data_IF_360513610250
#
_entry.id   IF_360513610250
#
_cell.length_a   1.000
_cell.length_b   1.000
_cell.length_c   1.000
_cell.angle_alpha   90.00
_cell.angle_beta   90.00
_cell.angle_gamma   90.00
#
_symmetry.space_group_name_H-M   'P 1'
#
loop_
_entity.id
_entity.type
_entity.pdbx_description
1 polymer ?
#
# COMPACT_ATOMS: atom_id res chain seq x y z
N UNK A 1 6.86 29.25 13.58
CA UNK A 1 5.33 29.07 14.47
C UNK A 1 4.59 27.74 14.00
N UNK A 2 4.35 27.36 12.56
CA UNK A 2 4.24 26.11 11.66
C UNK A 2 4.29 24.59 12.06
N UNK A 3 5.79 24.70 12.54
CA UNK A 3 6.55 23.71 12.90
C UNK A 3 6.65 22.87 14.68
N UNK A 4 5.49 24.18 15.29
CA UNK A 4 5.41 24.27 16.62
C UNK A 4 3.44 23.46 17.05
N UNK A 5 2.73 23.79 15.98
CA UNK A 5 1.61 23.32 15.47
C UNK A 5 1.74 21.57 15.47
N UNK A 6 2.55 21.11 14.49
CA UNK A 6 2.80 19.35 14.35
C UNK A 6 2.46 18.64 15.08
N UNK A 7 2.73 19.07 16.57
CA UNK A 7 2.53 17.85 17.73
C UNK A 7 1.39 17.87 18.33
N UNK A 8 0.36 18.59 17.78
CA UNK A 8 -1.07 18.41 18.26
C UNK A 8 -1.93 18.46 17.01
N UNK A 9 -1.65 18.46 16.03
CA UNK A 9 -2.11 19.08 14.60
C UNK A 9 -3.04 18.64 14.04
N UNK A 10 -3.25 17.27 13.84
CA UNK A 10 -5.12 16.87 12.86
C UNK A 10 -5.63 18.19 13.37
N UNK A 11 -5.70 18.04 14.45
CA UNK A 11 -6.73 19.27 15.46
C UNK A 11 -6.64 20.69 14.69
N UNK A 12 -5.36 20.85 14.75
CA UNK A 12 -5.58 22.70 13.77
C UNK A 12 -5.47 22.61 12.11
N UNK A 13 -5.48 21.65 11.66
CA UNK A 13 -5.35 21.50 10.12
C UNK A 13 -6.63 20.82 9.72
N UNK A 14 -7.36 19.77 10.55
CA UNK A 14 -9.19 19.54 10.46
C UNK A 14 -9.82 21.02 10.54
N UNK A 15 -9.64 21.79 11.55
CA UNK A 15 -10.18 23.25 11.96
C UNK A 15 -10.29 24.02 10.97
N UNK A 16 -9.72 24.42 9.84
CA UNK A 16 -9.33 24.59 8.53
C UNK A 16 -9.77 23.76 7.69
N UNK A 17 -11.60 24.35 7.33
CA UNK A 17 -12.59 23.91 6.26
C UNK A 17 -11.66 24.11 4.83
N UNK A 18 -10.22 24.51 4.73
CA UNK A 18 -9.63 25.75 3.37
C UNK A 18 -9.19 24.78 2.86
N UNK A 19 -8.99 23.64 3.02
CA UNK A 19 -8.04 22.98 2.39
C UNK A 19 -8.09 21.21 1.86
N UNK A 20 -8.34 21.07 0.63
CA UNK A 20 -8.33 19.67 0.47
C UNK A 20 -7.80 18.33 1.11
N UNK A 21 -8.45 17.56 1.51
CA UNK A 21 -8.38 16.10 2.48
C UNK A 21 -6.86 15.68 1.97
N UNK A 22 -6.83 15.31 0.74
CA UNK A 22 -6.13 14.81 -0.26
C UNK A 22 -4.59 15.84 0.12
N UNK A 23 -4.13 17.24 0.43
CA UNK A 23 -3.73 17.91 0.41
C UNK A 23 -2.93 17.73 2.10
N UNK A 24 -3.80 17.53 2.77
CA UNK A 24 -3.54 17.75 4.06
C UNK A 24 -2.90 16.27 4.63
N UNK A 25 -3.37 14.87 3.81
CA UNK A 25 -3.22 13.56 3.62
C UNK A 25 -1.46 13.29 2.85
N UNK A 26 -1.43 14.27 2.03
CA UNK A 26 0.05 14.43 1.37
C UNK A 26 0.73 14.78 2.17
N UNK A 27 0.64 16.22 3.18
CA UNK A 27 1.81 16.91 4.05
C UNK A 27 1.59 16.24 4.70
N UNK A 28 0.49 15.33 5.60
CA UNK A 28 1.34 14.74 6.57
C UNK A 28 1.81 13.24 6.56
N UNK A 29 1.99 12.86 4.98
CA UNK A 29 2.74 11.44 5.29
C UNK A 29 3.92 12.06 4.75
N UNK A 30 3.87 13.27 4.22
CA UNK A 30 5.39 13.34 3.93
C UNK A 30 6.23 14.37 4.61
N UNK A 31 6.18 14.26 5.95
CA UNK A 31 6.01 15.31 6.94
C UNK A 31 6.37 14.12 8.82
N UNK A 32 5.26 12.77 8.53
CA UNK A 32 5.27 12.02 9.45
C UNK A 32 6.63 11.47 9.56
N UNK A 33 6.56 10.97 10.84
CA UNK A 33 8.18 10.06 10.81
C UNK A 33 8.13 8.64 10.06
N UNK A 34 8.92 8.81 9.27
CA UNK A 34 9.22 7.17 7.96
C UNK A 34 8.01 7.29 7.48
N UNK A 35 7.17 8.59 7.18
CA UNK A 35 6.11 8.49 6.35
C UNK A 35 4.54 8.01 6.28
N UNK A 36 4.92 7.04 7.77
CA UNK A 36 3.90 6.48 8.15
C UNK A 36 2.51 7.07 8.68
N UNK A 37 1.06 5.81 8.11
CA UNK A 37 -0.24 6.53 8.35
C UNK A 37 -0.65 5.49 9.61
N UNK A 38 -0.66 6.20 10.70
CA UNK A 38 -1.56 5.07 11.49
C UNK A 38 -1.92 5.61 12.49
N UNK A 39 -3.31 5.33 13.12
CA UNK A 39 -4.58 5.85 14.13
C UNK A 39 -4.24 5.17 15.28
N UNK A 40 -4.68 5.63 16.21
CA UNK A 40 -4.69 5.08 17.44
C UNK A 40 -6.38 4.24 17.63
N UNK A 41 -6.91 3.57 18.69
CA UNK A 41 -8.11 2.85 18.64
C UNK A 41 -9.67 4.28 18.85
N UNK A 42 -9.18 5.03 19.08
CA UNK A 42 -10.06 6.27 19.13
C UNK A 42 -10.19 6.90 17.39
N UNK A 43 -9.37 6.36 16.15
CA UNK A 43 -9.43 6.89 15.17
C UNK A 43 -8.77 8.15 14.57
N UNK A 44 -7.95 8.32 15.76
CA UNK A 44 -7.02 9.90 15.87
C UNK A 44 -5.41 9.71 15.19
N UNK A 45 -4.89 10.22 14.40
CA UNK A 45 -3.80 9.99 14.05
C UNK A 45 -2.50 10.38 14.85
N UNK A 46 -1.57 9.19 14.76
CA UNK A 46 -0.68 9.50 16.23
C UNK A 46 0.55 9.40 15.72
N UNK A 47 0.74 9.75 15.12
CA UNK A 47 2.19 9.36 14.15
C UNK A 47 3.25 10.31 14.39
N UNK A 48 4.47 10.81 15.20
CA UNK A 48 5.36 11.92 15.92
C UNK A 48 5.75 12.35 14.32
N UNK A 49 6.03 14.25 13.92
CA UNK A 49 6.69 14.77 13.35
C UNK A 49 8.42 13.78 12.86
N UNK A 50 8.34 13.53 11.76
CA UNK A 50 9.64 12.63 11.28
C UNK A 50 10.71 13.73 11.42
N UNK A 51 11.26 14.77 11.75
CA UNK A 51 12.28 16.05 11.69
C UNK A 51 13.15 15.86 10.63
N UNK A 52 12.60 15.75 9.93
CA UNK A 52 13.78 15.89 8.89
C UNK A 52 14.16 17.37 8.41
N UNK A 53 15.45 17.41 7.83
CA UNK A 53 16.23 18.62 7.51
C UNK A 53 15.81 18.97 6.33
N UNK A 54 15.18 18.34 5.11
CA UNK A 54 14.98 18.80 4.19
C UNK A 54 13.56 17.88 3.45
N UNK A 55 12.66 18.31 3.40
CA UNK A 55 11.46 17.93 2.84
C UNK A 55 11.19 17.90 1.25
N UNK A 56 11.39 16.74 0.64
CA UNK A 56 11.28 16.88 -0.90
C UNK A 56 9.62 16.71 -1.27
N UNK A 57 9.51 17.45 -1.48
CA UNK A 57 8.28 18.01 -1.84
C UNK A 57 8.19 17.82 -3.53
N UNK A 58 9.34 17.85 -4.43
CA UNK A 58 8.96 17.71 -5.63
C UNK A 58 8.93 16.25 -6.37
N UNK A 59 7.76 15.52 -5.77
CA UNK A 59 7.57 14.59 -6.21
C UNK A 59 6.56 14.17 -7.19
N UNK A 60 6.06 15.11 -7.61
CA UNK A 60 4.93 15.08 -8.68
C UNK A 60 5.48 16.26 -9.63
N UNK A 61 5.34 16.23 -10.95
CA UNK A 61 5.79 16.74 -12.28
C UNK A 61 4.50 17.05 -13.36
N UNK A 62 5.01 17.41 -14.05
CA UNK A 62 3.89 17.64 -15.20
C UNK A 62 3.89 16.44 -15.70
N UNK A 63 4.85 15.48 -16.06
CA UNK A 63 4.46 14.47 -16.56
C UNK A 63 3.66 12.98 -15.72
N UNK A 64 3.67 13.48 -14.14
CA UNK A 64 2.88 12.42 -13.42
C UNK A 64 1.09 13.34 -14.06
N UNK A 65 1.00 14.81 -13.69
CA UNK A 65 -0.35 14.99 -14.10
C UNK A 65 -0.92 14.80 -15.31
N UNK A 66 0.00 14.51 -16.40
CA UNK A 66 -0.58 14.30 -17.62
C UNK A 66 -0.65 12.60 -17.64
N UNK A 67 -0.11 12.08 -17.07
CA UNK A 67 -0.43 10.41 -16.62
C UNK A 67 -1.81 10.44 -16.28
N UNK A 68 -1.93 11.02 -15.23
CA UNK A 68 -3.39 10.92 -14.37
C UNK A 68 -4.63 11.72 -15.13
N UNK A 69 -4.27 12.26 -15.93
CA UNK A 69 -5.58 12.74 -16.85
C UNK A 69 -6.04 11.67 -17.46
N UNK A 70 -5.20 10.52 -17.47
CA UNK A 70 -5.77 9.47 -18.49
C UNK A 70 -5.96 8.00 -17.79
N UNK A 71 -5.66 8.49 -16.24
CA UNK A 71 -5.84 7.14 -15.51
C UNK A 71 -7.42 7.76 -14.80
N UNK A 72 -8.00 6.75 -14.63
CA UNK A 72 -9.31 6.09 -14.14
C UNK A 72 -8.98 5.60 -12.54
N UNK A 73 -9.26 6.05 -11.42
CA UNK A 73 -9.28 5.87 -10.24
C UNK A 73 -10.56 5.37 -9.40
N UNK A 74 -10.59 4.12 -8.72
CA UNK A 74 -11.20 3.39 -8.02
C UNK A 74 -11.30 2.46 -7.17
N UNK A 75 -11.93 2.95 -5.86
CA UNK A 75 -11.78 2.53 -4.80
C UNK A 75 -13.00 1.36 -4.51
N UNK A 76 -12.88 0.30 -5.43
CA UNK A 76 -13.64 -1.11 -5.88
C UNK A 76 -12.94 -2.26 -4.74
N UNK A 77 -13.40 -3.07 -4.29
CA UNK A 77 -13.19 -4.62 -4.25
C UNK A 77 -12.32 -4.78 -5.85
N UNK A 78 -11.04 -5.33 -5.43
CA UNK A 78 -10.33 -5.91 -6.72
C UNK A 78 -10.85 -6.95 -7.52
N UNK A 79 -11.76 -7.53 -7.24
CA UNK A 79 -12.91 -8.08 -8.21
C UNK A 79 -13.47 -7.23 -9.23
N UNK A 80 -13.71 -6.25 -8.96
CA UNK A 80 -14.72 -5.96 -9.90
C UNK A 80 -14.15 -5.22 -11.20
N UNK A 81 -12.43 -5.12 -10.64
CA UNK A 81 -11.43 -4.45 -11.93
C UNK A 81 -11.79 -5.68 -12.65
N UNK A 82 -11.18 -7.23 -11.65
CA UNK A 82 -11.39 -7.95 -12.61
C UNK A 82 -12.62 -8.18 -13.99
N UNK A 83 -13.52 -8.28 -13.31
CA UNK A 83 -14.74 -8.10 -14.12
C UNK A 83 -15.24 -7.48 -15.18
N UNK A 84 -13.77 -6.33 -15.37
CA UNK A 84 -13.89 -5.21 -16.23
C UNK A 84 -13.03 -5.05 -17.12
N UNK A 85 -11.78 -6.04 -16.80
CA UNK A 85 -10.60 -6.43 -17.65
C UNK A 85 -10.90 -7.41 -18.86
N UNK A 86 -10.17 -7.00 -19.85
CA UNK A 86 -10.52 -7.72 -21.31
C UNK A 86 -9.37 -8.26 -21.61
N UNK A 87 -9.20 -9.54 -22.69
CA UNK A 87 -8.21 -10.11 -23.01
C UNK A 87 -7.09 -9.64 -22.73
N UNK A 88 -7.22 -8.24 -24.03
CA UNK A 88 -5.88 -7.60 -24.18
C UNK A 88 -4.97 -6.93 -22.75
N UNK A 89 -5.66 -6.51 -21.69
CA UNK A 89 -5.45 -6.01 -20.52
C UNK A 89 -4.03 -6.61 -20.09
N UNK A 90 -3.54 -5.89 -19.08
CA UNK A 90 -2.80 -6.11 -18.26
C UNK A 90 -2.74 -6.17 -16.57
N UNK A 91 -2.89 -6.67 -16.22
CA UNK A 91 -3.36 -6.71 -14.64
C UNK A 91 -2.00 -6.80 -13.91
N UNK A 92 -1.43 -5.51 -13.01
CA UNK A 92 -0.23 -5.79 -12.50
C UNK A 92 -1.22 -5.70 -10.81
N UNK A 93 -0.67 -6.64 -9.97
CA UNK A 93 -1.49 -6.93 -8.27
C UNK A 93 -0.04 -6.40 -7.28
N UNK A 94 -0.21 -5.58 -6.62
CA UNK A 94 0.54 -5.51 -5.11
C UNK A 94 -0.48 -5.35 -4.13
N UNK A 95 -1.15 -6.80 -3.49
CA UNK A 95 -1.83 -6.91 -2.83
C UNK A 95 -1.12 -7.11 -0.97
N UNK A 96 -1.95 -6.53 0.08
CA UNK A 96 -1.54 -6.75 1.10
C UNK A 96 -1.07 -8.38 1.29
N UNK A 97 0.48 -7.98 2.38
CA UNK A 97 1.52 -9.06 2.27
C UNK A 97 0.58 -9.82 3.44
N UNK A 98 0.93 -11.23 3.68
CA UNK A 98 1.06 -12.02 4.10
C UNK A 98 1.81 -12.10 5.44
N UNK A 99 1.72 -11.12 6.28
CA UNK A 99 2.45 -10.76 7.38
C UNK A 99 1.37 -11.14 8.69
N UNK A 100 2.66 -11.29 9.47
CA UNK A 100 2.26 -11.53 11.19
C UNK A 100 1.47 -10.68 11.87
N UNK A 101 1.84 -8.88 11.08
CA UNK A 101 1.53 -7.82 11.61
C UNK A 101 0.66 -6.73 10.54
N UNK A 102 -0.91 -7.04 10.88
CA UNK A 102 -1.48 -5.90 9.96
C UNK A 102 -1.68 -4.65 10.38
N UNK A 103 0.24 -4.00 10.28
CA UNK A 103 0.06 -2.82 10.91
C UNK A 103 -0.40 -1.54 9.51
N UNK A 104 -1.54 -1.72 8.64
CA UNK A 104 -2.17 -0.98 7.81
C UNK A 104 -2.63 -0.49 8.44
N UNK A 105 -3.47 0.48 9.45
CA UNK A 105 -4.48 0.57 10.38
C UNK A 105 -5.54 0.90 9.76
N UNK A 106 -6.09 0.45 8.95
CA UNK A 106 -7.48 0.32 8.41
C UNK A 106 -8.46 -0.51 9.61
N UNK A 107 -9.40 0.74 9.74
CA UNK A 107 -10.38 -0.66 10.48
C UNK A 107 -11.05 -1.44 9.67
N UNK A 108 -11.45 -1.13 8.31
CA UNK A 108 -11.76 -1.99 7.09
C UNK A 108 -11.22 -3.57 7.30
N UNK A 109 -9.83 -3.58 7.81
CA UNK A 109 -9.14 -4.66 8.08
C UNK A 109 -9.00 -5.03 9.50
N UNK A 110 -9.65 -5.01 10.36
CA UNK A 110 -9.36 -5.17 11.79
C UNK A 110 -8.64 -6.44 12.11
N UNK A 111 -8.94 -7.47 10.50
CA UNK A 111 -8.39 -8.74 11.07
C UNK A 111 -6.75 -8.58 9.85
N UNK A 112 -7.02 -7.87 9.35
CA UNK A 112 -6.12 -7.72 7.99
C UNK A 112 -6.60 -8.59 6.93
N UNK A 113 -5.41 -8.50 6.05
CA UNK A 113 -6.00 -9.29 4.76
C UNK A 113 -5.63 -10.64 4.79
N UNK A 114 -6.59 -11.61 5.11
CA UNK A 114 -6.06 -12.85 5.91
C UNK A 114 -6.04 -13.55 4.92
N UNK A 115 -5.73 -15.45 5.19
CA UNK A 115 -5.54 -16.64 4.94
C UNK A 115 -6.58 -16.90 3.75
N UNK A 116 -8.19 -16.54 4.26
CA UNK A 116 -8.86 -16.56 2.96
C UNK A 116 -8.98 -15.98 1.78
N UNK A 117 -8.83 -14.65 1.87
CA UNK A 117 -8.64 -13.50 1.18
C UNK A 117 -7.30 -13.47 0.28
N UNK A 118 -6.53 -14.09 0.53
CA UNK A 118 -4.97 -14.76 -0.42
C UNK A 118 -5.39 -15.95 -1.11
N UNK A 119 -6.38 -16.97 -0.51
CA UNK A 119 -7.08 -18.26 -1.11
C UNK A 119 -7.60 -17.52 -2.29
N UNK A 120 -8.81 -16.28 -1.79
CA UNK A 120 -10.02 -16.08 -3.12
C UNK A 120 -8.81 -15.18 -3.75
N UNK A 121 -8.06 -14.65 -3.64
CA UNK A 121 -6.95 -13.83 -4.63
C UNK A 121 -6.47 -14.43 -5.48
N UNK A 122 -5.55 -15.68 -4.90
CA UNK A 122 -5.55 -16.87 -5.89
C UNK A 122 -5.46 -17.71 -6.83
N UNK A 123 -7.69 -18.13 -6.02
CA UNK A 123 -8.60 -18.49 -7.57
C UNK A 123 -8.86 -17.59 -7.99
N UNK A 124 -9.04 -16.49 -8.56
CA UNK A 124 -9.73 -15.62 -9.07
C UNK A 124 -8.48 -14.92 -9.99
N UNK A 125 -6.66 -14.79 -9.53
CA UNK A 125 -5.37 -14.40 -10.82
C UNK A 125 -5.63 -16.13 -11.52
N UNK A 126 -5.83 -17.05 -11.32
CA UNK A 126 -6.14 -18.02 -11.72
C UNK A 126 -6.53 -18.36 -12.87
N UNK A 127 -7.85 -17.49 -12.37
CA UNK A 127 -8.86 -17.65 -13.89
C UNK A 127 -9.40 -16.28 -14.64
N UNK A 128 -8.23 -15.60 -14.33
CA UNK A 128 -8.01 -14.01 -15.17
C UNK A 128 -7.71 -14.83 -16.87
N UNK A 129 -8.66 -13.70 -17.54
CA UNK A 129 -8.30 -14.32 -18.81
C UNK A 129 -7.26 -13.34 -19.46
N UNK A 130 -6.77 -11.99 -19.10
CA UNK A 130 -5.79 -11.58 -19.35
C UNK A 130 -4.31 -11.48 -18.93
N UNK A 131 -3.69 -11.05 -19.05
CA UNK A 131 -2.23 -11.32 -18.89
C UNK A 131 -1.88 -10.35 -17.53
N UNK A 132 -1.36 -10.79 -16.61
CA UNK A 132 -1.16 -10.43 -15.16
C UNK A 132 0.19 -11.45 -14.49
N UNK A 133 0.30 -10.00 -13.53
CA UNK A 133 1.46 -10.16 -12.75
C UNK A 133 0.83 -10.10 -11.48
N UNK A 134 2.00 -10.34 -10.03
CA UNK A 134 1.87 -10.22 -8.72
C UNK A 134 2.73 -10.29 -7.95
N UNK A 135 3.01 -9.46 -7.09
CA UNK A 135 4.09 -9.59 -6.71
C UNK A 135 3.99 -9.11 -5.10
N UNK A 136 4.55 -10.60 -4.66
CA UNK A 136 4.34 -10.24 -2.51
C UNK A 136 5.51 -11.17 -2.20
N UNK A 137 5.28 -11.00 -0.95
CA UNK A 137 6.29 -11.82 0.38
C UNK A 137 6.15 -13.10 -0.39
N UNK A 138 7.22 -14.06 0.01
CA UNK A 138 7.15 -15.43 0.29
C UNK A 138 6.92 -15.76 1.59
N UNK A 139 6.00 -16.78 1.35
CA UNK A 139 5.71 -17.44 2.76
C UNK A 139 5.42 -18.07 2.38
N UNK A 140 4.79 -19.46 3.61
CA UNK A 140 4.78 -21.28 2.87
C UNK A 140 3.14 -20.72 2.40
N UNK A 141 2.03 -20.19 3.04
CA UNK A 141 0.53 -19.84 2.24
C UNK A 141 0.91 -19.23 1.21
N UNK A 142 1.74 -18.26 0.54
CA UNK A 142 2.05 -17.81 -0.87
C UNK A 142 2.71 -19.01 -1.77
N UNK A 143 3.09 -19.62 -0.58
CA UNK A 143 4.32 -20.83 -2.12
C UNK A 143 3.29 -21.45 -2.23
N UNK A 144 2.20 -22.10 -1.52
CA UNK A 144 1.63 -23.09 -1.69
C UNK A 144 0.30 -22.30 -2.65
N UNK A 145 -0.25 -21.43 -2.50
CA UNK A 145 -1.11 -20.93 -3.48
C UNK A 145 -0.97 -20.57 -4.80
N UNK A 146 0.37 -20.02 -5.14
CA UNK A 146 1.58 -19.35 -6.49
C UNK A 146 2.29 -20.35 -7.00
N UNK A 147 3.16 -21.24 -6.55
CA UNK A 147 4.12 -22.01 -6.30
C UNK A 147 4.48 -22.39 -7.95
N UNK A 148 3.12 -22.58 -8.47
CA UNK A 148 3.24 -22.95 -10.45
C UNK A 148 3.54 -21.88 -11.38
N UNK A 149 3.21 -21.13 -10.58
CA UNK A 149 3.23 -19.52 -11.29
C UNK A 149 4.62 -18.54 -11.12
N UNK A 150 5.58 -18.85 -9.99
CA UNK A 150 6.12 -18.03 -9.80
C UNK A 150 7.02 -18.24 -10.67
N UNK A 151 7.91 -17.09 -11.39
CA UNK A 151 8.27 -16.98 -12.29
C UNK A 151 10.09 -16.24 -11.83
N UNK A 152 10.26 -15.19 -10.56
CA UNK A 152 11.14 -15.05 -10.04
C UNK A 152 10.96 -14.77 -8.57
N UNK A 153 11.95 -15.15 -8.04
CA UNK A 153 12.43 -14.95 -6.68
C UNK A 153 13.31 -13.94 -6.07
N UNK A 154 13.74 -12.75 -5.28
CA UNK A 154 14.60 -11.77 -4.67
C UNK A 154 14.64 -11.75 -3.81
N UNK A 155 15.63 -11.18 -3.06
CA UNK A 155 15.70 -10.86 -2.21
C UNK A 155 15.35 -9.26 -1.95
N UNK A 156 14.83 -8.85 -0.43
CA UNK A 156 14.33 -7.45 -0.55
C UNK A 156 14.89 -7.03 0.89
N UNK A 157 15.91 -6.05 0.69
CA UNK A 157 16.37 -5.20 1.92
C UNK A 157 15.52 -4.48 2.78
N UNK A 158 14.79 -3.83 3.72
CA UNK A 158 14.30 -2.87 3.96
C UNK A 158 15.09 -1.70 4.72
N UNK A 159 15.15 -0.32 4.08
CA UNK A 159 15.84 0.39 4.52
C UNK A 159 15.20 0.74 5.99
N UNK A 160 14.48 0.17 6.63
CA UNK A 160 13.71 1.11 7.59
C UNK A 160 13.13 -0.23 8.36
N UNK A 161 14.33 -0.64 9.33
CA UNK A 161 14.27 -1.48 10.08
C UNK A 161 12.99 -0.97 11.76
N UNK A 162 11.76 -1.32 11.27
CA UNK A 162 10.99 -0.63 12.41
C UNK A 162 10.59 -2.39 12.87
N UNK A 163 11.24 -2.44 14.01
CA UNK A 163 11.68 -3.88 14.81
C UNK A 163 10.33 -4.68 14.51
N UNK A 164 11.57 -6.08 14.02
CA UNK A 164 10.90 -7.46 13.84
C UNK A 164 9.17 -7.41 12.89
N UNK A 165 9.27 -6.55 12.11
CA UNK A 165 8.13 -6.86 11.34
C UNK A 165 8.28 -7.46 9.92
N UNK A 166 10.15 -7.33 9.71
CA UNK A 166 10.37 -8.50 8.58
C UNK A 166 11.56 -9.08 8.78
N UNK A 167 12.09 -10.57 8.54
CA UNK A 167 13.01 -10.77 9.07
C UNK A 167 14.47 -10.02 8.04
N UNK A 168 15.78 -10.06 8.29
CA UNK A 168 16.32 -9.07 7.83
C UNK A 168 16.40 -9.57 6.28
N UNK A 169 16.06 -10.79 6.03
CA UNK A 169 16.12 -11.73 4.97
C UNK A 169 14.65 -12.29 4.02
N UNK A 170 14.25 -11.02 4.02
CA UNK A 170 12.65 -10.89 3.32
C UNK A 170 12.68 -11.28 1.64
N UNK A 171 12.16 -12.58 1.60
CA UNK A 171 12.07 -12.66 0.15
C UNK A 171 10.91 -12.59 -0.32
N UNK A 172 11.14 -11.74 -1.91
CA UNK A 172 9.67 -11.64 -2.62
C UNK A 172 9.59 -12.68 -3.91
N UNK A 173 8.14 -12.37 -4.33
CA UNK A 173 7.96 -13.59 -5.45
C UNK A 173 7.44 -12.65 -6.70
N UNK A 174 7.66 -12.79 -8.04
CA UNK A 174 6.85 -12.25 -9.33
C UNK A 174 5.89 -13.75 -9.67
N UNK A 175 5.20 -13.50 -9.43
CA UNK A 175 4.21 -14.38 -10.22
C UNK A 175 3.53 -14.10 -11.65
N UNK A 176 3.31 -15.01 -12.17
CA UNK A 176 2.63 -14.46 -13.77
C UNK A 176 1.64 -15.81 -13.97
N UNK A 177 0.49 -15.44 -14.57
CA UNK A 177 -0.32 -16.46 -15.29
C UNK A 177 -0.09 -16.83 -16.95
N UNK A 178 1.21 -16.57 -17.65
CA UNK A 178 1.42 -16.44 -18.88
C UNK A 178 2.68 -16.73 -18.87
#
# INVERSE_FOLDING_TARGET
EILRCLVGSEMCIRDRSEYLEAVVYFFINKTAYSGMIRYNAKGEYNVPFGRYKNLNTKLITDKHYELLKRTEIYNYDYSEIFNMAGNNDFIFLDPPYDCVFSDYGNEAYRDGFGEDEHRRLANDFANLSCKSMLVIGKTALTEELYGKYIVEEYDKSYAVNIRNRFKADAKHIIVTNY
#
